data_IF_742969037110
#
_entry.id   IF_742969037110
#
_cell.length_a   1.000
_cell.length_b   1.000
_cell.length_c   1.000
_cell.angle_alpha   90.00
_cell.angle_beta   90.00
_cell.angle_gamma   90.00
#
_symmetry.space_group_name_H-M   'P 1'
#
loop_
_entity.id
_entity.type
_entity.pdbx_description
1 polymer ?
#
# COMPACT_ATOMS: atom_id res chain seq x y z
N UNK A 1 -25.90 17.49 -1.23
CA UNK A 1 -25.29 16.33 -1.74
C UNK A 1 -23.99 16.19 -1.69
N UNK A 2 -23.33 16.27 -0.42
CA UNK A 2 -21.89 16.53 0.07
C UNK A 2 -21.12 15.70 0.68
N UNK A 3 -21.46 14.41 1.38
CA UNK A 3 -21.57 13.78 2.53
C UNK A 3 -21.06 12.03 1.79
N UNK A 4 -19.62 11.90 1.61
CA UNK A 4 -19.00 10.52 1.45
C UNK A 4 -17.78 10.54 0.82
N UNK A 5 -17.05 11.67 0.42
CA UNK A 5 -15.44 12.03 -0.27
C UNK A 5 -14.24 11.47 0.48
N UNK A 6 -14.41 11.23 1.72
CA UNK A 6 -13.20 10.83 2.51
C UNK A 6 -13.70 9.25 2.67
N UNK A 7 -14.45 8.51 2.79
CA UNK A 7 -14.57 7.50 3.21
C UNK A 7 -14.28 6.37 1.98
N UNK A 8 -14.31 6.99 0.59
CA UNK A 8 -14.12 6.14 -0.74
C UNK A 8 -12.74 6.14 -1.03
N UNK A 9 -11.84 7.28 -0.73
CA UNK A 9 -10.39 7.21 -1.11
C UNK A 9 -9.91 5.72 -0.87
N UNK A 10 -9.97 6.05 0.87
CA UNK A 10 -9.35 4.72 1.61
C UNK A 10 -9.87 2.85 1.10
N UNK A 11 -11.15 3.17 0.39
CA UNK A 11 -11.65 1.95 -0.26
C UNK A 11 -11.13 1.86 -1.29
N UNK A 12 -11.03 2.95 -2.23
CA UNK A 12 -10.12 2.58 -3.75
C UNK A 12 -8.79 2.17 -3.54
N UNK A 13 -7.98 3.17 -2.24
CA UNK A 13 -6.96 2.28 -1.99
C UNK A 13 -6.74 1.00 -1.69
N UNK A 14 -7.72 0.56 -0.76
CA UNK A 14 -7.53 -1.19 -0.68
C UNK A 14 -7.85 -1.90 -1.90
N UNK A 15 -8.57 -1.66 -2.81
CA UNK A 15 -9.06 -2.25 -4.23
C UNK A 15 -7.95 -2.07 -5.27
N UNK A 16 -7.20 -1.03 -4.90
CA UNK A 16 -6.32 -0.91 -6.03
C UNK A 16 -4.68 -1.92 -5.50
N UNK A 17 -4.94 -1.74 -4.46
CA UNK A 17 -3.61 -2.62 -3.88
C UNK A 17 -3.83 -4.01 -3.70
N UNK A 18 -5.07 -4.06 -3.58
CA UNK A 18 -5.31 -5.71 -3.86
C UNK A 18 -5.61 -6.34 -5.01
N UNK A 19 -5.97 -5.37 -6.33
CA UNK A 19 -5.92 -5.78 -7.78
C UNK A 19 -4.41 -6.08 -8.05
N UNK A 20 -3.63 -4.93 -7.74
CA UNK A 20 -2.17 -5.21 -7.79
C UNK A 20 -1.32 -6.27 -7.19
N UNK A 21 -2.03 -6.80 -6.36
CA UNK A 21 -1.60 -7.59 -5.72
C UNK A 21 -1.63 -9.23 -6.32
N UNK A 22 -2.76 -9.39 -6.94
CA UNK A 22 -3.19 -10.50 -7.47
C UNK A 22 -2.07 -10.96 -8.87
N UNK A 23 -1.49 -10.27 -9.77
CA UNK A 23 -0.35 -10.01 -10.42
C UNK A 23 0.86 -11.37 -9.33
N UNK A 24 1.46 -10.64 -8.18
CA UNK A 24 2.35 -11.43 -7.91
C UNK A 24 1.79 -12.89 -7.01
N UNK A 25 0.33 -12.91 -6.80
CA UNK A 25 0.13 -14.18 -6.14
C UNK A 25 0.24 -15.54 -7.33
N UNK A 26 -0.19 -14.84 -8.18
CA UNK A 26 -0.14 -15.85 -9.89
C UNK A 26 1.44 -16.24 -10.29
N UNK A 27 2.20 -15.01 -10.44
CA UNK A 27 4.06 -15.41 -10.39
C UNK A 27 4.53 -15.83 -9.23
N UNK A 28 4.14 -16.18 -7.96
CA UNK A 28 4.75 -16.78 -6.92
C UNK A 28 3.93 -17.91 -7.50
N UNK A 29 3.17 -18.18 -7.53
CA UNK A 29 2.02 -19.40 -7.47
C UNK A 29 2.54 -20.11 -8.50
N UNK A 30 2.93 -19.85 -9.63
CA UNK A 30 3.52 -20.58 -10.68
C UNK A 30 4.51 -21.41 -10.48
N UNK A 31 5.57 -19.97 -10.34
CA UNK A 31 7.25 -20.84 -9.43
C UNK A 31 6.92 -22.02 -8.55
N UNK A 32 6.62 -21.65 -7.74
CA UNK A 32 6.11 -22.56 -6.34
C UNK A 32 5.56 -23.79 -6.73
N UNK A 33 4.57 -23.63 -7.96
CA UNK A 33 3.45 -24.76 -7.48
C UNK A 33 3.69 -25.89 -8.70
N UNK A 34 3.91 -25.24 -10.02
CA UNK A 34 4.19 -25.57 -11.21
C UNK A 34 5.73 -25.35 -12.07
N UNK A 35 6.72 -24.59 -11.24
CA UNK A 35 8.43 -24.98 -11.19
C UNK A 35 8.56 -24.10 -12.60
N UNK A 36 7.30 -23.17 -13.02
CA UNK A 36 7.41 -22.37 -14.06
C UNK A 36 8.47 -21.46 -14.14
N UNK A 37 9.34 -21.41 -14.92
CA UNK A 37 10.51 -20.33 -15.18
C UNK A 37 10.02 -19.12 -15.62
N UNK A 38 9.72 -17.96 -15.12
CA UNK A 38 9.08 -16.91 -15.91
C UNK A 38 10.50 -16.19 -16.52
N UNK A 39 10.68 -15.40 -17.80
CA UNK A 39 11.35 -15.00 -18.06
C UNK A 39 12.71 -13.58 -17.31
N UNK A 40 13.66 -13.63 -17.54
CA UNK A 40 14.27 -12.39 -16.89
C UNK A 40 13.34 -11.09 -16.98
N UNK A 41 13.16 -10.50 -17.90
CA UNK A 41 12.48 -9.48 -18.13
C UNK A 41 10.67 -9.27 -17.09
N UNK A 42 10.12 -10.64 -16.81
CA UNK A 42 9.05 -10.54 -16.11
C UNK A 42 9.46 -10.47 -14.94
N UNK A 43 10.67 -11.19 -14.37
CA UNK A 43 11.28 -11.43 -13.25
C UNK A 43 11.98 -10.12 -12.44
N UNK A 44 12.54 -9.15 -13.51
CA UNK A 44 12.41 -8.16 -13.37
C UNK A 44 11.43 -6.92 -12.96
N UNK A 45 10.56 -7.15 -14.19
CA UNK A 45 9.52 -6.14 -14.09
C UNK A 45 8.53 -6.25 -12.98
N UNK A 46 8.37 -7.84 -12.34
CA UNK A 46 7.49 -7.80 -10.85
C UNK A 46 8.33 -7.44 -9.79
N UNK A 47 9.80 -7.41 -10.14
CA UNK A 47 10.42 -7.18 -8.71
C UNK A 47 10.38 -5.50 -8.80
N UNK A 48 10.72 -4.41 -9.67
CA UNK A 48 11.32 -3.41 -10.02
C UNK A 48 9.88 -2.57 -9.89
N UNK A 49 8.16 -3.12 -10.62
CA UNK A 49 7.27 -2.48 -10.21
C UNK A 49 5.80 -2.81 -9.38
N UNK A 50 6.32 -3.83 -9.66
CA UNK A 50 4.67 -4.82 -8.79
C UNK A 50 5.23 -4.87 -7.41
N UNK A 51 6.40 -5.48 -6.66
CA UNK A 51 6.84 -5.29 -5.31
C UNK A 51 6.94 -3.91 -4.66
N UNK A 52 7.31 -2.91 -5.68
CA UNK A 52 7.92 -1.91 -5.27
C UNK A 52 6.19 -1.12 -4.96
N UNK A 53 5.39 -1.06 -5.45
CA UNK A 53 4.33 -0.25 -6.18
C UNK A 53 3.87 -0.81 -4.90
N UNK A 54 3.08 -2.25 -4.54
CA UNK A 54 3.01 -2.73 -3.39
C UNK A 54 3.43 -2.44 -1.73
N UNK A 55 4.44 -2.40 -1.74
CA UNK A 55 4.75 -2.00 -0.79
C UNK A 55 5.20 -0.31 -0.59
N UNK A 56 5.37 0.51 -1.51
CA UNK A 56 4.80 2.10 -1.75
C UNK A 56 3.29 1.83 -1.22
N UNK A 57 2.43 1.12 -1.72
CA UNK A 57 0.53 1.47 -1.59
C UNK A 57 0.41 1.20 -0.10
N UNK A 58 1.27 -0.13 0.51
CA UNK A 58 1.07 -0.38 1.75
C UNK A 58 1.39 0.61 2.72
N UNK A 59 3.02 0.87 2.68
CA UNK A 59 2.96 2.01 3.50
C UNK A 59 2.72 3.45 3.33
N UNK A 60 1.94 3.64 2.18
CA UNK A 60 1.08 5.04 1.93
C UNK A 60 -0.33 4.88 2.92
N UNK A 61 -0.80 3.20 2.88
CA UNK A 61 -2.16 4.06 3.38
C UNK A 61 -2.02 3.22 4.94
N UNK A 62 -0.48 2.58 5.50
CA UNK A 62 -1.21 2.06 6.65
C UNK A 62 -0.25 3.02 7.64
N UNK A 63 0.91 3.20 6.87
CA UNK A 63 1.73 4.82 7.86
C UNK A 63 1.60 5.63 7.68
N UNK A 64 1.26 6.32 7.00
CA UNK A 64 0.12 7.78 6.93
C UNK A 64 -0.55 8.08 7.88
N UNK A 65 -2.13 7.31 7.79
CA UNK A 65 -3.05 7.82 8.97
C UNK A 65 -2.05 7.72 10.20
N UNK A 66 -1.09 6.64 10.83
CA UNK A 66 -1.10 6.85 11.93
C UNK A 66 0.64 7.67 12.74
N UNK A 67 0.97 8.10 11.18
CA UNK A 67 1.87 9.26 11.27
C UNK A 67 1.24 10.53 11.45
N UNK A 68 0.05 10.84 10.55
CA UNK A 68 -1.36 11.81 10.76
C UNK A 68 -1.85 12.37 12.75
N UNK A 69 -1.98 10.41 12.93
CA UNK A 69 -2.55 10.75 14.53
C UNK A 69 -1.66 11.15 15.41
N UNK A 70 -0.09 10.35 14.92
CA UNK A 70 0.77 10.74 16.27
C UNK A 70 1.22 12.23 16.09
N UNK A 71 1.30 12.84 14.66
CA UNK A 71 1.52 14.55 14.59
C UNK A 71 0.25 14.97 15.60
N UNK A 72 -0.44 14.84 15.13
CA UNK A 72 -2.09 15.50 15.80
C UNK A 72 -1.78 15.22 17.40
N UNK A 73 -1.33 14.15 18.07
CA UNK A 73 -1.02 14.23 19.69
C UNK A 73 0.12 14.91 20.14
N UNK A 74 1.14 15.07 18.86
CA UNK A 74 2.34 16.22 19.84
C UNK A 74 2.21 17.34 19.23
N UNK A 75 1.11 17.54 18.65
CA UNK A 75 0.55 18.93 18.45
C UNK A 75 -0.22 19.72 19.71
N UNK A 76 -1.12 18.64 19.88
CA UNK A 76 -1.95 18.65 21.08
C UNK A 76 -0.95 18.74 22.30
N UNK A 77 -0.43 18.07 22.50
CA UNK A 77 0.69 17.82 23.74
C UNK A 77 1.35 19.27 23.75
N UNK A 78 1.74 20.10 22.82
CA UNK A 78 2.45 21.33 22.99
C UNK A 78 1.86 22.64 22.88
N UNK A 79 0.50 22.05 22.46
CA UNK A 79 -0.46 23.40 22.73
C UNK A 79 -1.09 23.22 24.32
N UNK A 80 -1.42 22.25 24.83
CA UNK A 80 -1.47 22.29 26.29
C UNK A 80 -0.18 22.44 26.89
N UNK A 81 0.72 22.11 26.51
CA UNK A 81 2.69 22.56 27.57
C UNK A 81 2.27 23.98 27.21
N UNK A 82 1.77 24.75 26.38
CA UNK A 82 1.88 26.18 26.40
C UNK A 82 3.55 26.85 25.23
N UNK A 83 3.52 25.64 24.41
CA UNK A 83 5.05 26.14 23.23
C UNK A 83 4.11 25.88 22.36
#
# INVERSE_FOLDING_TARGET
MAENKRRNWNTIWRWLHIIAALPIIVYFGAISNFGYDWSDSMDSLVANYFIWLLMWTGIAKWQLPRYRKWKRKRTKAKEAAGV
#
